data_IF_374540640240
#
_entry.id   IF_374540640240
#
_cell.length_a   1.000
_cell.length_b   1.000
_cell.length_c   1.000
_cell.angle_alpha   90.00
_cell.angle_beta   90.00
_cell.angle_gamma   90.00
#
_symmetry.space_group_name_H-M   'P 1'
#
loop_
_entity.id
_entity.type
_entity.pdbx_description
1 polymer ?
#
# COMPACT_ATOMS: atom_id res chain seq x y z
N UNK A 1 -20.74 3.03 12.73
CA UNK A 1 -20.16 1.83 11.65
C UNK A 1 -18.20 2.12 12.30
N UNK A 2 -17.90 1.01 12.78
CA UNK A 2 -16.89 1.63 13.47
C UNK A 2 -15.47 1.56 12.31
N UNK A 3 -14.75 2.53 12.80
CA UNK A 3 -13.54 2.38 11.81
C UNK A 3 -12.32 2.71 12.36
N UNK A 4 -11.01 1.80 12.19
CA UNK A 4 -10.48 1.26 12.82
C UNK A 4 -8.95 2.14 11.94
N UNK A 5 -8.46 2.60 12.87
CA UNK A 5 -6.93 3.29 12.88
C UNK A 5 -5.67 2.58 13.20
N UNK A 6 -4.91 1.80 12.95
CA UNK A 6 -3.63 1.06 13.36
C UNK A 6 -2.52 1.31 12.93
N UNK A 7 -1.54 2.20 13.47
CA UNK A 7 0.10 2.65 13.71
C UNK A 7 0.86 1.52 13.01
N UNK A 8 1.28 1.53 11.78
CA UNK A 8 1.78 0.56 11.01
C UNK A 8 3.68 0.52 11.03
N UNK A 9 3.76 2.00 11.38
CA UNK A 9 5.33 2.19 11.23
C UNK A 9 6.44 1.52 11.20
N UNK A 10 6.34 0.36 12.08
CA UNK A 10 7.57 -0.35 12.16
C UNK A 10 7.02 -1.57 12.35
N UNK A 11 6.10 -1.74 11.28
CA UNK A 11 5.52 -3.36 10.91
C UNK A 11 5.19 -3.47 9.52
N UNK A 12 4.96 -2.47 8.54
CA UNK A 12 4.09 -2.51 7.47
C UNK A 12 4.34 -3.57 6.35
N UNK A 13 5.64 -3.84 6.56
CA UNK A 13 6.35 -4.86 5.38
C UNK A 13 5.79 -6.14 5.81
N UNK A 14 5.49 -6.75 7.02
CA UNK A 14 5.13 -7.78 7.65
C UNK A 14 3.51 -7.58 7.55
N UNK A 15 2.80 -6.84 7.40
CA UNK A 15 1.48 -6.18 7.66
C UNK A 15 0.90 -6.22 6.58
N UNK A 16 0.77 -5.54 5.77
CA UNK A 16 0.49 -5.42 3.95
C UNK A 16 1.41 -6.76 3.18
N UNK A 17 0.06 -7.08 2.90
CA UNK A 17 0.43 -8.90 2.14
C UNK A 17 0.29 -8.23 0.51
N UNK A 18 1.25 -7.74 -0.12
CA UNK A 18 0.82 -7.28 -1.43
C UNK A 18 1.44 -8.62 -2.52
N UNK A 19 1.18 -9.69 -2.12
CA UNK A 19 0.94 -11.28 -2.98
C UNK A 19 0.15 -11.90 -2.55
N UNK A 20 -1.05 -12.13 -2.75
CA UNK A 20 -2.29 -12.75 -2.84
C UNK A 20 -2.48 -14.55 -3.04
N UNK A 21 -2.76 -15.51 -1.49
CA UNK A 21 -2.23 -16.55 -2.29
C UNK A 21 -3.54 -17.25 -2.78
N UNK A 22 -4.55 -16.63 -2.97
CA UNK A 22 -5.91 -17.20 -3.23
C UNK A 22 -6.14 -15.99 -5.15
N UNK A 23 -5.14 -15.50 -5.65
CA UNK A 23 -5.50 -15.10 -7.00
C UNK A 23 -6.33 -13.64 -6.94
N UNK A 24 -6.76 -13.15 -5.91
CA UNK A 24 -6.97 -11.65 -5.56
C UNK A 24 -5.80 -10.73 -6.10
N UNK A 25 -6.51 -9.56 -7.12
CA UNK A 25 -5.43 -8.46 -7.70
C UNK A 25 -5.86 -7.33 -6.30
N UNK A 26 -4.77 -6.83 -6.13
CA UNK A 26 -4.35 -5.50 -5.50
C UNK A 26 -4.47 -4.53 -5.89
N UNK A 27 -5.62 -3.50 -5.95
CA UNK A 27 -5.64 -2.23 -6.24
C UNK A 27 -5.54 -1.53 -5.80
N UNK A 28 -4.94 -0.20 -6.45
CA UNK A 28 -4.28 1.62 -5.50
C UNK A 28 -4.67 2.28 -6.64
N UNK A 29 -5.05 3.19 -5.66
CA UNK A 29 -5.36 4.44 -6.09
C UNK A 29 -4.72 5.30 -5.16
N UNK A 30 -3.87 6.53 -6.30
CA UNK A 30 -2.64 7.10 -5.38
C UNK A 30 -3.45 8.96 -5.44
N UNK A 31 -3.27 9.46 -5.12
CA UNK A 31 -3.61 11.18 -5.19
C UNK A 31 -3.71 11.56 -6.36
N UNK A 32 -4.03 12.63 -7.11
CA UNK A 32 -3.60 13.49 -8.21
C UNK A 32 -2.12 14.58 -8.09
N UNK A 33 -1.31 14.16 -8.88
CA UNK A 33 -0.32 14.40 -9.09
C UNK A 33 -0.25 15.93 -8.48
N UNK A 34 -0.84 16.66 -9.08
CA UNK A 34 -0.73 18.44 -8.79
C UNK A 34 -1.11 18.18 -7.01
N UNK A 35 -1.96 17.54 -5.83
CA UNK A 35 -2.13 17.07 -4.95
C UNK A 35 -0.78 16.96 -3.82
N UNK A 36 0.16 16.24 -4.36
CA UNK A 36 1.06 16.02 -3.24
C UNK A 36 1.85 16.41 -2.77
N UNK A 37 1.68 18.11 -2.90
CA UNK A 37 2.21 19.22 -2.02
C UNK A 37 1.32 19.89 -0.57
N UNK A 38 -0.08 18.99 -0.77
CA UNK A 38 -0.85 19.83 0.10
C UNK A 38 -1.37 18.49 0.94
N UNK A 39 -1.71 18.56 2.13
CA UNK A 39 -1.83 17.95 3.05
C UNK A 39 -1.07 16.28 3.70
N UNK A 40 -1.82 15.44 4.03
CA UNK A 40 -1.70 14.34 4.57
C UNK A 40 -1.67 13.56 3.41
N UNK A 41 -0.88 12.62 2.83
CA UNK A 41 -0.61 11.64 1.50
C UNK A 41 -1.28 10.58 1.55
N UNK A 42 -2.29 10.19 1.22
CA UNK A 42 -3.28 9.33 0.95
C UNK A 42 -3.18 8.19 -0.10
N UNK A 43 -2.77 6.87 0.61
CA UNK A 43 -3.20 6.04 -1.02
C UNK A 43 -4.08 5.27 -0.41
N UNK A 44 -5.19 4.55 -1.62
CA UNK A 44 -6.21 3.75 -0.98
C UNK A 44 -5.94 2.51 -1.70
N UNK A 45 -5.71 1.55 -1.00
CA UNK A 45 -5.20 -0.22 -0.97
C UNK A 45 -6.97 -0.93 -1.34
N UNK A 46 -7.28 -1.34 -2.41
CA UNK A 46 -8.78 -2.22 -2.52
C UNK A 46 -8.30 -3.64 -2.57
N UNK A 47 -8.90 -4.62 -2.16
CA UNK A 47 -8.90 -5.76 -1.90
C UNK A 47 -7.15 -6.36 -1.31
N UNK A 48 -6.77 -5.09 -0.52
CA UNK A 48 -5.50 -5.77 0.50
C UNK A 48 -5.43 -7.13 1.30
N UNK A 49 -4.41 -7.77 1.19
CA UNK A 49 -4.59 -8.83 2.30
C UNK A 49 -3.51 -8.56 3.74
N UNK A 50 -3.89 -8.46 4.65
CA UNK A 50 -2.87 -7.95 5.76
C UNK A 50 -3.03 -8.98 6.70
N UNK A 51 -1.47 -9.07 7.87
CA UNK A 51 -1.55 -9.79 8.80
C UNK A 51 -2.35 -9.71 9.87
N UNK A 52 -2.55 -10.42 10.62
CA UNK A 52 -3.31 -10.14 11.98
C UNK A 52 -3.49 -10.69 13.03
N UNK A 53 -1.90 -11.94 12.80
CA UNK A 53 -1.65 -12.61 14.06
C UNK A 53 -0.85 -12.16 15.12
N UNK A 54 -0.25 -10.70 15.39
CA UNK A 54 0.29 -10.14 16.24
C UNK A 54 -0.50 -9.24 17.32
N UNK A 55 -0.24 -8.77 18.35
CA UNK A 55 -1.35 -8.46 19.53
C UNK A 55 -1.09 -6.76 19.29
N UNK A 56 -0.22 -6.29 18.57
CA UNK A 56 -0.26 -4.77 17.99
C UNK A 56 -1.36 -4.65 16.98
N UNK A 57 -1.33 -5.41 15.87
CA UNK A 57 -2.45 -5.72 14.83
C UNK A 57 -3.95 -5.74 15.40
N UNK A 58 -4.12 -6.74 16.24
CA UNK A 58 -5.76 -6.77 16.52
C UNK A 58 -5.97 -6.29 17.65
N UNK A 59 -4.93 -6.22 18.64
CA UNK A 59 -5.29 -5.53 20.05
C UNK A 59 -5.54 -4.04 19.76
N UNK A 60 -5.38 -3.14 19.58
CA UNK A 60 -6.04 -1.78 19.04
C UNK A 60 -7.73 -2.09 18.69
N UNK A 61 -7.98 -3.02 17.81
CA UNK A 61 -9.41 -3.20 17.36
C UNK A 61 -10.38 -3.87 18.64
N UNK A 62 -9.94 -4.84 19.21
CA UNK A 62 -10.46 -5.03 20.52
C UNK A 62 -10.62 -3.99 21.79
N UNK A 63 -9.66 -3.50 21.47
CA UNK A 63 -9.83 -2.02 22.98
C UNK A 63 -11.22 -1.22 22.13
N UNK A 64 -11.01 -0.90 21.21
CA UNK A 64 -11.94 0.08 20.28
C UNK A 64 -13.60 -1.18 20.21
N UNK A 65 -13.25 -1.91 19.94
CA UNK A 65 -14.39 -2.60 19.90
C UNK A 65 -14.48 -4.26 20.30
N UNK A 66 -14.65 -4.84 21.57
CA UNK A 66 -14.66 -6.01 21.83
C UNK A 66 -15.85 -7.10 21.31
N UNK A 67 -16.54 -6.91 20.40
CA UNK A 67 -17.71 -7.35 19.76
C UNK A 67 -17.06 -7.24 17.81
N UNK A 68 -15.61 -7.00 17.59
CA UNK A 68 -15.73 -6.98 16.16
C UNK A 68 -15.35 -8.16 15.38
N UNK A 69 -15.63 -8.11 14.41
CA UNK A 69 -15.71 -9.08 13.43
C UNK A 69 -14.09 -9.55 13.68
N UNK A 70 -13.24 -9.34 14.14
CA UNK A 70 -11.68 -9.83 14.46
C UNK A 70 -11.57 -10.61 16.00
N UNK A 71 -12.37 -9.60 16.84
CA UNK A 71 -13.06 -10.43 17.99
C UNK A 71 -13.27 -11.93 17.60
N UNK A 72 -13.76 -11.64 16.97
CA UNK A 72 -15.01 -12.81 16.57
C UNK A 72 -14.20 -13.90 15.82
N UNK A 73 -13.09 -13.73 14.64
CA UNK A 73 -12.14 -14.33 14.07
C UNK A 73 -11.48 -15.43 15.16
N UNK A 74 -10.33 -14.32 15.93
CA UNK A 74 -9.46 -14.64 17.33
C UNK A 74 -9.66 -15.91 17.69
N UNK A 75 -11.52 -16.64 17.87
CA UNK A 75 -11.91 -17.47 18.44
C UNK A 75 -11.55 -18.75 17.50
N UNK A 76 -11.68 -18.44 16.31
CA UNK A 76 -11.59 -19.75 15.70
C UNK A 76 -10.15 -19.82 15.14
N UNK A 77 -9.26 -19.38 15.50
CA UNK A 77 -7.92 -19.60 15.23
C UNK A 77 -6.99 -19.91 16.89
N UNK A 78 -5.99 -20.53 16.75
CA UNK A 78 -5.03 -20.32 17.69
C UNK A 78 -3.33 -19.71 17.59
N UNK A 79 -3.72 -18.10 17.88
CA UNK A 79 -2.71 -17.37 17.76
C UNK A 79 -0.97 -17.78 18.15
N UNK A 80 -1.50 -18.61 19.23
CA UNK A 80 -0.54 -18.66 20.02
C UNK A 80 0.81 -20.16 18.99
N UNK A 81 -0.15 -20.95 18.59
CA UNK A 81 0.60 -21.43 17.42
C UNK A 81 1.93 -21.09 16.50
N UNK A 82 3.21 -21.45 16.54
CA UNK A 82 3.93 -21.03 15.97
C UNK A 82 3.69 -20.52 14.26
N UNK A 83 2.99 -22.14 14.03
CA UNK A 83 2.45 -21.84 12.11
C UNK A 83 1.20 -21.42 12.18
N UNK A 84 0.56 -20.90 13.11
CA UNK A 84 -0.94 -19.81 12.96
C UNK A 84 -0.58 -18.60 12.15
N UNK A 85 -0.86 -18.59 10.56
CA UNK A 85 -0.97 -17.50 10.17
C UNK A 85 -2.75 -17.33 9.92
N UNK A 86 -3.04 -15.88 10.86
CA UNK A 86 -4.24 -15.43 10.61
C UNK A 86 -3.59 -14.28 9.99
N UNK A 87 -4.31 -13.96 8.68
CA UNK A 87 -4.49 -13.25 7.78
C UNK A 87 -6.38 -12.38 7.77
N UNK A 88 -6.52 -11.51 7.36
CA UNK A 88 -7.75 -11.38 6.51
C UNK A 88 -7.63 -10.14 5.01
N UNK A 89 -8.77 -10.15 4.39
CA UNK A 89 -8.79 -9.05 3.63
C UNK A 89 -9.75 -7.91 3.94
N UNK A 90 -9.13 -6.70 3.08
CA UNK A 90 -9.92 -5.81 3.29
C UNK A 90 -10.00 -5.23 2.04
N UNK A 91 -11.30 -5.10 1.61
CA UNK A 91 -11.98 -4.32 0.47
C UNK A 91 -11.41 -3.45 0.45
N UNK A 92 -11.33 -2.41 1.29
CA UNK A 92 -10.75 -0.82 1.01
C UNK A 92 -10.29 -0.58 2.68
N UNK A 93 -9.00 -0.24 2.11
CA UNK A 93 -8.25 0.30 3.13
C UNK A 93 -7.49 1.49 2.86
N UNK A 94 -7.28 2.39 3.82
CA UNK A 94 -5.89 3.49 3.30
C UNK A 94 -4.67 3.67 4.24
N UNK A 95 -3.58 3.87 3.16
CA UNK A 95 -2.33 3.95 4.03
C UNK A 95 -2.22 5.52 3.96
N UNK A 96 -2.24 6.20 5.13
CA UNK A 96 -2.17 7.86 5.68
C UNK A 96 -0.60 7.80 5.47
N UNK A 97 -0.07 8.41 5.53
CA UNK A 97 1.66 9.14 5.96
C UNK A 97 2.04 10.61 5.49
N UNK A 98 3.36 10.94 6.37
CA UNK A 98 3.16 12.56 5.79
C UNK A 98 4.46 12.30 4.72
N UNK A 99 4.34 12.53 3.59
CA UNK A 99 5.18 11.87 2.31
C UNK A 99 6.29 12.96 2.41
N UNK A 100 7.41 12.43 2.04
CA UNK A 100 9.00 13.29 1.16
C UNK A 100 8.90 12.88 0.29
N UNK A 101 9.41 11.90 -0.86
CA UNK A 101 9.18 11.73 -1.80
C UNK A 101 8.49 10.70 -2.90
N UNK A 102 8.08 10.59 -3.59
CA UNK A 102 7.52 9.38 -4.25
C UNK A 102 8.02 9.82 -5.50
N UNK A 103 8.50 7.96 -5.92
CA UNK A 103 8.93 7.38 -6.98
C UNK A 103 7.90 6.67 -7.89
N UNK A 104 7.29 6.67 -8.54
CA UNK A 104 6.02 5.92 -9.51
C UNK A 104 6.47 5.33 -10.98
N UNK A 105 6.57 4.23 -11.03
CA UNK A 105 6.35 3.54 -12.16
C UNK A 105 4.95 3.16 -12.78
N UNK A 106 4.42 3.51 -13.38
CA UNK A 106 3.01 3.11 -14.46
C UNK A 106 3.82 2.10 -15.66
N UNK A 107 3.11 0.58 -15.80
CA UNK A 107 2.91 0.07 -17.20
C UNK A 107 2.03 0.15 -17.90
N UNK A 108 1.37 0.37 -18.69
CA UNK A 108 0.46 0.66 -19.40
C UNK A 108 0.03 0.12 -20.41
N UNK A 109 -0.24 -1.23 -20.97
CA UNK A 109 -0.75 -1.74 -22.23
C UNK A 109 0.56 -2.13 -22.41
N UNK A 110 1.83 -2.40 -22.32
CA UNK A 110 3.29 -2.59 -22.25
C UNK A 110 3.76 -1.65 -22.69
N UNK A 111 3.57 -0.11 -22.32
CA UNK A 111 4.09 1.39 -22.65
C UNK A 111 4.17 1.67 -21.08
N UNK A 112 5.81 1.57 -20.75
CA UNK A 112 6.45 2.20 -19.72
C UNK A 112 6.60 4.20 -19.33
N UNK A 113 5.58 4.36 -18.14
CA UNK A 113 5.50 6.06 -17.72
C UNK A 113 6.38 5.97 -15.90
N UNK A 114 6.91 7.23 -15.82
CA UNK A 114 7.57 7.61 -14.82
C UNK A 114 6.89 8.75 -14.44
N UNK A 115 6.99 8.79 -13.18
CA UNK A 115 6.88 9.98 -12.03
C UNK A 115 7.55 10.57 -11.31
N UNK A 116 8.23 11.23 -11.00
CA UNK A 116 9.52 11.17 -9.32
C UNK A 116 9.12 12.96 -9.38
N UNK A 117 8.68 13.41 -8.03
CA UNK A 117 8.74 14.56 -7.34
C UNK A 117 10.29 14.91 -7.26
N UNK A 118 11.15 13.78 -6.67
CA UNK A 118 12.38 13.84 -6.59
C UNK A 118 12.57 15.37 -5.50
N UNK A 119 12.18 14.66 -4.13
CA UNK A 119 12.38 16.22 -3.22
C UNK A 119 13.55 15.87 -2.03
N UNK A 120 14.10 14.93 -2.04
CA UNK A 120 14.99 14.28 -1.40
C UNK A 120 14.80 13.73 0.35
N UNK A 121 15.49 13.06 0.91
CA UNK A 121 15.01 12.36 2.48
C UNK A 121 16.43 12.39 2.91
N UNK A 122 16.20 12.27 4.43
CA UNK A 122 16.58 12.26 5.58
C UNK A 122 17.20 11.09 6.32
N UNK A 123 18.26 10.93 6.89
CA UNK A 123 18.34 9.73 7.95
C UNK A 123 17.30 9.33 8.78
N UNK A 124 16.79 8.46 8.72
CA UNK A 124 15.70 8.17 9.61
C UNK A 124 14.14 7.79 9.35
N UNK A 125 14.06 8.58 7.71
CA UNK A 125 12.66 8.39 6.64
C UNK A 125 12.94 6.79 6.66
N UNK A 126 11.15 6.43 6.23
CA UNK A 126 10.81 5.66 6.05
C UNK A 126 10.62 4.96 4.51
N UNK A 127 10.94 4.15 3.81
CA UNK A 127 10.41 3.86 2.27
C UNK A 127 8.92 2.75 2.65
N UNK A 128 7.94 3.08 1.67
CA UNK A 128 7.42 2.09 1.55
C UNK A 128 7.04 1.93 0.04
N UNK A 129 7.08 0.34 -0.47
CA UNK A 129 6.62 -0.18 -1.49
C UNK A 129 5.72 -0.51 -1.67
N UNK A 130 4.75 -0.05 -2.93
CA UNK A 130 3.38 -0.55 -3.28
C UNK A 130 3.38 -1.06 -4.82
N UNK A 131 3.35 -2.01 -4.78
CA UNK A 131 3.02 -3.10 -6.22
C UNK A 131 0.99 -2.97 -6.98
N UNK A 132 0.85 -3.18 -7.47
CA UNK A 132 -0.56 -3.72 -7.84
C UNK A 132 -1.25 -3.41 -9.27
N UNK A 133 -2.58 -3.45 -9.76
CA UNK A 133 -3.11 -2.79 -10.76
C UNK A 133 -3.79 -0.97 -10.02
N UNK A 134 -4.16 -0.78 -11.27
CA UNK A 134 -4.60 0.66 -10.82
C UNK A 134 -5.84 0.39 -10.95
N UNK A 135 -6.52 0.85 -9.58
CA UNK A 135 -7.91 0.74 -9.37
C UNK A 135 -8.61 2.13 -10.40
N UNK A 136 -7.93 2.93 -10.92
CA UNK A 136 -8.59 3.93 -11.90
C UNK A 136 -8.38 4.17 -13.16
N UNK A 137 -7.08 3.85 -13.75
CA UNK A 137 -6.79 3.35 -14.60
C UNK A 137 -6.79 2.13 -15.54
N UNK A 138 -7.61 2.03 -16.19
CA UNK A 138 -7.66 0.40 -16.91
C UNK A 138 -6.51 -0.17 -17.55
N UNK A 139 -6.02 -1.34 -17.62
CA UNK A 139 -4.53 -1.87 -17.83
C UNK A 139 -3.23 -1.42 -17.50
N UNK A 140 -3.34 -0.73 -16.62
CA UNK A 140 -2.49 -0.28 -15.59
C UNK A 140 -1.66 -1.19 -14.59
N UNK A 141 -0.88 -1.09 -14.37
CA UNK A 141 -0.03 -1.79 -13.37
C UNK A 141 0.88 -0.63 -12.59
N UNK A 142 0.47 -0.14 -11.21
CA UNK A 142 1.45 0.81 -10.35
C UNK A 142 2.05 -0.11 -9.55
N UNK A 143 3.56 0.83 -10.02
CA UNK A 143 4.77 0.55 -8.51
C UNK A 143 4.95 1.94 -8.18
N UNK A 144 5.10 2.11 -6.51
CA UNK A 144 5.14 3.23 -6.02
C UNK A 144 6.32 3.26 -4.82
N UNK A 145 7.00 3.62 -5.03
CA UNK A 145 8.05 3.95 -3.32
C UNK A 145 7.54 5.27 -3.00
N UNK A 146 7.29 5.05 -1.61
CA UNK A 146 6.83 6.44 -1.33
C UNK A 146 7.75 6.69 0.05
N UNK A 147 8.51 7.96 -0.35
CA UNK A 147 9.64 7.86 1.42
C UNK A 147 8.60 9.06 2.51
N UNK A 148 8.04 8.33 3.23
CA UNK A 148 7.08 8.66 4.42
C UNK A 148 8.24 9.20 5.84
N UNK A 149 7.95 10.52 6.34
CA UNK A 149 8.41 10.97 7.28
C UNK A 149 7.36 10.58 8.51
N UNK A 150 7.96 10.53 9.80
CA UNK A 150 6.98 10.06 11.31
C UNK A 150 6.33 8.81 10.98
N UNK A 151 4.95 9.00 10.94
CA UNK A 151 4.04 7.86 11.40
C UNK A 151 3.13 7.59 10.35
N UNK A 152 3.21 6.52 10.04
CA UNK A 152 2.34 4.86 8.89
C UNK A 152 1.29 4.61 9.58
N UNK A 153 -0.31 5.01 8.73
CA UNK A 153 -1.21 4.25 9.16
C UNK A 153 -1.91 3.62 8.52
N UNK A 154 -2.44 2.60 8.76
CA UNK A 154 -3.55 2.07 8.09
C UNK A 154 -4.99 2.22 8.62
N UNK A 155 -5.96 2.81 8.15
CA UNK A 155 -7.32 2.99 8.02
C UNK A 155 -8.29 2.40 7.47
N UNK A 156 -9.29 1.61 7.68
CA UNK A 156 -10.44 0.78 7.41
C UNK A 156 -11.45 0.83 8.58
N UNK A 157 -12.80 0.54 7.36
CA UNK A 157 -13.81 0.30 8.23
C UNK A 157 -14.43 -0.89 8.60
N UNK A 158 -15.07 -1.46 9.38
CA UNK A 158 -15.24 -2.37 9.94
C UNK A 158 -15.86 -3.46 8.87
N UNK A 159 -17.01 -3.18 8.01
CA UNK A 159 -17.71 -3.69 7.13
C UNK A 159 -16.91 -3.80 5.82
N UNK A 160 -15.77 -3.80 5.77
CA UNK A 160 -14.73 -3.59 4.61
C UNK A 160 -13.76 -5.66 4.91
N UNK A 161 -14.21 -5.48 6.04
CA UNK A 161 -13.37 -6.96 6.50
C UNK A 161 -13.82 -7.90 5.81
N UNK A 162 -13.21 -9.13 4.94
CA UNK A 162 -13.81 -10.37 4.57
C UNK A 162 -12.70 -11.07 5.57
N UNK A 163 -13.49 -12.33 5.91
CA UNK A 163 -12.78 -13.41 6.88
C UNK A 163 -12.00 -13.93 5.92
N UNK A 164 -10.37 -14.27 5.93
CA UNK A 164 -9.55 -14.66 5.27
C UNK A 164 -8.62 -15.22 6.07
N UNK A 165 -8.22 -17.03 6.49
CA UNK A 165 -7.22 -16.87 6.99
C UNK A 165 -6.83 -18.72 6.46
N UNK A 166 -5.66 -18.81 6.23
CA UNK A 166 -5.58 -19.94 5.71
C UNK A 166 -5.94 -21.11 6.57
N UNK A 167 -6.49 -21.08 7.73
CA UNK A 167 -6.87 -21.99 9.21
C UNK A 167 -7.96 -21.86 9.01
N UNK A 168 -8.85 -20.77 8.38
CA UNK A 168 -10.36 -20.54 8.41
C UNK A 168 -10.79 -20.96 7.21
N UNK A 169 -10.72 -21.84 6.51
CA UNK A 169 -11.37 -22.63 5.53
C UNK A 169 -11.44 -21.29 4.16
N UNK A 170 -10.58 -20.74 4.15
CA UNK A 170 -10.64 -20.11 3.02
C UNK A 170 -11.94 -19.31 2.44
N UNK A 171 -12.69 -18.24 3.10
CA UNK A 171 -14.00 -17.69 2.59
C UNK A 171 -14.10 -17.18 1.45
N UNK A 172 -12.07 -16.95 0.64
CA UNK A 172 -12.07 -16.47 -0.71
C UNK A 172 -11.79 -17.98 -1.48
N UNK A 173 -12.85 -18.24 -2.42
CA UNK A 173 -12.78 -19.29 -3.52
C UNK A 173 -11.59 -18.71 -4.74
N UNK A 174 -11.26 -19.61 -5.37
CA UNK A 174 -10.54 -19.01 -6.50
C UNK A 174 -12.03 -18.62 -7.63
N UNK A 175 -13.29 -18.91 -7.64
CA UNK A 175 -14.02 -18.08 -8.20
C UNK A 175 -14.57 -17.19 -7.94
N UNK A 176 -14.81 -16.97 -6.48
CA UNK A 176 -15.17 -15.33 -5.36
C UNK A 176 -13.97 -14.67 -5.93
N UNK A 177 -12.63 -15.13 -5.74
CA UNK A 177 -11.51 -13.95 -6.29
C UNK A 177 -11.64 -13.66 -7.99
N UNK A 178 -11.78 -14.11 -8.65
CA UNK A 178 -12.49 -13.98 -10.17
C UNK A 178 -13.58 -13.19 -10.15
N UNK A 179 -14.76 -13.61 -9.57
CA UNK A 179 -15.79 -12.57 -9.39
C UNK A 179 -15.42 -11.27 -8.77
N UNK A 180 -14.73 -11.17 -7.68
CA UNK A 180 -14.25 -9.66 -7.14
C UNK A 180 -13.43 -8.74 -8.32
N UNK A 181 -12.26 -9.58 -8.87
CA UNK A 181 -11.65 -8.97 -9.82
C UNK A 181 -12.23 -8.55 -10.57
N UNK A 182 -13.30 -9.54 -11.50
CA UNK A 182 -14.00 -8.87 -12.67
C UNK A 182 -14.67 -7.35 -12.17
N UNK A 183 -15.60 -7.70 -11.15
CA UNK A 183 -16.58 -6.18 -10.27
C UNK A 183 -15.68 -5.14 -10.43
N UNK A 184 -14.03 -5.15 -10.20
CA UNK A 184 -13.38 -4.08 -9.68
C UNK A 184 -13.10 -3.56 -11.40
N UNK A 185 -12.70 -4.32 -12.14
CA UNK A 185 -12.13 -4.08 -13.74
C UNK A 185 -13.54 -3.56 -13.98
N UNK A 186 -14.63 -3.70 -14.01
CA UNK A 186 -16.02 -3.41 -14.27
C UNK A 186 -15.98 -1.81 -13.56
N UNK A 187 -15.50 -1.54 -12.49
CA UNK A 187 -15.91 0.17 -11.60
C UNK A 187 -14.78 0.89 -12.70
N UNK A 188 -13.83 0.23 -12.64
CA UNK A 188 -12.52 1.02 -13.56
C UNK A 188 -13.36 1.43 -14.73
N UNK A 189 -13.38 0.48 -15.46
CA UNK A 189 -13.76 0.72 -17.12
C UNK A 189 -15.20 2.00 -16.76
N UNK A 190 -16.23 1.96 -16.05
CA UNK A 190 -16.81 2.89 -15.90
C UNK A 190 -16.74 4.24 -15.57
N UNK A 191 -15.38 4.38 -14.83
CA UNK A 191 -14.57 5.80 -14.54
C UNK A 191 -14.06 5.98 -15.01
N UNK A 192 -14.15 5.99 -16.70
CA UNK A 192 -12.97 6.07 -17.87
C UNK A 192 -12.20 7.41 -17.78
N UNK A 193 -11.73 7.44 -16.62
CA UNK A 193 -10.63 8.39 -16.38
C UNK A 193 -9.64 8.32 -17.33
N UNK A 194 -9.64 9.30 -17.86
CA UNK A 194 -8.15 9.65 -19.03
C UNK A 194 -6.64 10.03 -18.33
N UNK A 195 -6.08 8.55 -18.96
CA UNK A 195 -4.55 8.81 -17.90
C UNK A 195 -3.31 9.98 -18.52
N UNK A 196 -4.21 10.46 -19.75
CA UNK A 196 -2.71 11.99 -20.09
C UNK A 196 -3.03 12.68 -18.99
N UNK A 197 -4.25 13.14 -18.49
CA UNK A 197 -4.42 13.59 -17.25
C UNK A 197 -4.05 13.54 -16.20
N UNK A 198 -3.10 12.45 -16.14
CA UNK A 198 -2.10 12.43 -14.65
C UNK A 198 -1.02 13.86 -14.77
N UNK A 199 -0.59 14.14 -16.01
CA UNK A 199 0.46 14.49 -16.46
C UNK A 199 1.95 14.25 -16.23
N UNK A 200 2.49 12.95 -16.25
CA UNK A 200 3.50 12.69 -15.56
C UNK A 200 4.62 13.29 -16.30
N UNK A 201 5.63 13.68 -15.34
CA UNK A 201 7.23 13.95 -16.00
C UNK A 201 7.78 13.25 -16.56
N UNK A 202 7.61 12.45 -16.93
CA UNK A 202 8.66 11.42 -16.87
C UNK A 202 9.63 10.99 -16.82
N UNK A 203 10.06 11.30 -15.61
CA UNK A 203 11.71 11.39 -14.89
C UNK A 203 11.73 10.45 -14.51
N UNK A 204 12.26 9.39 -14.76
CA UNK A 204 12.87 7.84 -14.30
C UNK A 204 13.77 8.26 -13.19
N UNK A 205 13.53 7.64 -11.64
CA UNK A 205 14.02 7.30 -10.61
C UNK A 205 15.31 6.80 -10.68
N UNK A 206 16.35 6.86 -10.06
CA UNK A 206 17.16 5.25 -9.74
C UNK A 206 16.47 4.37 -8.94
N UNK A 207 15.58 5.03 -8.01
CA UNK A 207 15.46 4.61 -6.32
C UNK A 207 14.27 3.33 -6.89
N UNK A 208 13.60 3.42 -8.21
CA UNK A 208 13.01 2.13 -8.77
C UNK A 208 14.05 0.83 -8.54
N UNK A 209 15.70 1.13 -8.82
CA UNK A 209 16.45 -0.05 -8.73
C UNK A 209 17.02 -0.24 -7.73
N UNK A 210 16.30 -1.59 -7.23
CA UNK A 210 16.89 -2.52 -6.00
C UNK A 210 18.41 -2.32 -5.49
N UNK A 211 19.56 -2.29 -6.60
CA UNK A 211 20.59 -2.19 -5.53
C UNK A 211 20.93 -0.55 -5.67
N UNK A 212 20.19 -0.09 -5.98
CA UNK A 212 20.11 1.76 -5.79
C UNK A 212 19.73 1.89 -4.37
N UNK A 213 18.52 1.55 -4.59
CA UNK A 213 17.77 1.60 -2.96
C UNK A 213 18.45 1.51 -1.71
N UNK A 214 18.80 0.24 -1.84
CA UNK A 214 19.99 -0.60 -0.56
C UNK A 214 21.29 -0.15 -0.07
N UNK A 215 21.68 1.24 -1.07
CA UNK A 215 22.60 2.11 -0.56
C UNK A 215 22.34 3.72 -0.25
N UNK A 216 20.63 3.70 0.29
CA UNK A 216 20.21 4.13 1.31
C UNK A 216 19.50 3.97 2.30
N UNK A 217 18.85 2.88 2.30
CA UNK A 217 18.14 2.39 3.03
C UNK A 217 18.56 0.48 3.23
N UNK A 218 18.54 0.55 5.16
CA UNK A 218 18.62 -0.63 5.40
C UNK A 218 17.41 -1.08 5.51
N UNK A 219 17.37 -2.72 4.84
CA UNK A 219 16.24 -3.43 4.62
C UNK A 219 16.22 -4.57 5.95
N UNK A 220 14.96 -4.74 6.25
CA UNK A 220 14.69 -5.74 7.74
C UNK A 220 13.55 -6.27 7.36
N UNK A 221 13.08 -7.12 7.98
CA UNK A 221 11.70 -7.46 7.99
C UNK A 221 10.65 -6.73 9.06
N UNK A 222 11.38 -5.92 10.18
CA UNK A 222 10.79 -5.02 10.71
C UNK A 222 11.20 -3.39 10.44
N UNK A 223 11.78 -3.36 9.48
CA UNK A 223 11.96 -1.52 9.56
C UNK A 223 12.52 -1.58 7.60
N UNK A 224 12.28 -0.22 7.00
CA UNK A 224 12.92 0.23 5.91
C UNK A 224 13.23 1.40 6.23
N UNK A 225 14.14 1.98 6.99
CA UNK A 225 15.01 3.04 7.21
C UNK A 225 15.93 3.60 6.24
N UNK A 226 15.62 4.88 6.02
CA UNK A 226 16.99 5.51 5.53
C UNK A 226 18.60 5.45 6.49
N UNK A 227 19.40 4.84 5.80
CA UNK A 227 20.90 5.14 6.53
C UNK A 227 21.59 6.16 6.38
N UNK A 228 21.53 6.75 4.88
CA UNK A 228 21.76 8.25 4.39
C UNK A 228 20.74 8.76 3.96
N UNK A 229 21.03 10.41 3.56
CA UNK A 229 20.32 11.15 3.60
C UNK A 229 20.56 11.43 1.88
N UNK A 230 19.63 11.94 0.94
CA UNK A 230 19.41 12.14 -0.71
C UNK A 230 19.21 13.82 -0.46
N UNK A 231 19.67 14.32 -0.93
CA UNK A 231 19.86 15.63 -0.55
C UNK A 231 19.92 16.50 -2.35
N UNK A 232 19.14 17.25 -2.79
CA UNK A 232 18.41 17.79 -3.98
C UNK A 232 19.48 19.23 -4.10
N UNK A 233 20.29 19.42 -4.54
CA UNK A 233 21.10 20.40 -5.17
C UNK A 233 20.02 21.26 -6.04
N UNK A 234 19.06 22.18 -5.52
CA UNK A 234 18.01 23.17 -6.27
C UNK A 234 19.05 23.80 -7.17
N UNK A 235 19.81 24.20 -7.00
CA UNK A 235 20.69 25.06 -8.47
C UNK A 235 20.50 24.20 -9.56
N UNK A 236 20.14 23.21 -9.78
CA UNK A 236 20.08 22.53 -11.21
C UNK A 236 18.79 22.59 -12.11
N UNK A 237 17.56 22.79 -11.48
CA UNK A 237 16.63 23.12 -12.31
C UNK A 237 16.31 23.85 -13.30
N UNK A 238 16.72 25.01 -13.52
CA UNK A 238 16.74 26.18 -14.11
C UNK A 238 17.63 26.53 -15.42
N UNK A 239 17.89 25.08 -16.07
CA UNK A 239 18.06 25.15 -17.16
C UNK A 239 17.43 23.82 -18.33
N UNK A 240 16.43 24.10 -19.08
CA UNK A 240 16.57 23.98 -20.39
C UNK A 240 15.18 24.45 -20.86
N UNK A 241 15.00 25.23 -21.84
CA UNK A 241 14.06 25.80 -22.49
C UNK A 241 13.06 25.11 -23.00
#
# INVERSE_FOLDING_TARGET
MERYVLDITDSYERFICMDSDVGLHNYITFPEISSWGNEQFVITLENIEINMYEDIWFSPILNQNPNSIIATLLKEVDINQPECIFTVVLKRARVLMDKRSVFMFLEKGGENHYHSDDCGFDIGDKYIFLAGRSADYHNTMVWLTIIATGKLFLEFDEFDIISQSIELENNITIESAKTLNKAQELFIDLKKRDFDALHLNNIQSPFHDHSYLSRYFSYSENNNIAIKSHVIDHKVRFVLF
#
